data_IF_479089430015
#
_entry.id   IF_479089430015
#
_cell.length_a   1.000
_cell.length_b   1.000
_cell.length_c   1.000
_cell.angle_alpha   90.00
_cell.angle_beta   90.00
_cell.angle_gamma   90.00
#
_symmetry.space_group_name_H-M   'P 1'
#
loop_
_entity.id
_entity.type
_entity.pdbx_description
1 polymer ?
#
# COMPACT_ATOMS: atom_id res chain seq x y z
N UNK A 1 91.61 -4.89 -31.06
CA UNK A 1 90.31 -6.26 -30.37
C UNK A 1 89.28 -5.16 -29.89
N UNK A 2 88.31 -5.46 -30.91
CA UNK A 2 86.91 -4.75 -30.80
C UNK A 2 86.08 -4.33 -29.56
N UNK A 3 85.74 -3.05 -29.21
CA UNK A 3 84.25 -3.21 -28.52
C UNK A 3 83.32 -3.55 -29.19
N UNK A 4 82.36 -3.61 -28.22
CA UNK A 4 80.76 -2.86 -27.82
C UNK A 4 80.04 -3.29 -26.88
N UNK A 5 79.62 -2.73 -26.27
CA UNK A 5 78.20 -2.11 -25.26
C UNK A 5 76.53 -2.98 -25.89
N UNK A 6 76.07 -2.89 -24.14
CA UNK A 6 74.49 -2.53 -23.42
C UNK A 6 73.45 -3.56 -24.31
N UNK A 7 72.45 -3.99 -22.95
CA UNK A 7 70.99 -4.12 -22.63
C UNK A 7 69.97 -4.15 -23.44
N UNK A 8 68.34 -4.94 -23.53
CA UNK A 8 68.30 -6.21 -22.99
C UNK A 8 66.25 -6.01 -24.17
N UNK A 9 65.85 -7.42 -24.70
CA UNK A 9 64.57 -7.45 -24.26
C UNK A 9 64.00 -9.01 -24.55
N UNK A 10 63.12 -9.46 -24.40
CA UNK A 10 61.92 -10.45 -24.57
C UNK A 10 61.83 -11.85 -25.04
N UNK A 11 60.63 -12.66 -25.10
CA UNK A 11 60.04 -12.83 -25.83
C UNK A 11 60.06 -15.03 -24.64
N UNK A 12 58.30 -14.88 -25.59
CA UNK A 12 57.38 -15.61 -25.02
C UNK A 12 56.79 -16.96 -23.55
N UNK A 13 55.47 -16.43 -23.72
CA UNK A 13 54.60 -17.82 -23.60
C UNK A 13 53.03 -16.91 -23.72
N UNK A 14 52.69 -16.64 -24.42
CA UNK A 14 50.90 -16.53 -24.36
C UNK A 14 49.79 -17.31 -24.56
N UNK A 15 49.36 -18.29 -23.53
CA UNK A 15 48.04 -19.32 -23.53
C UNK A 15 47.36 -18.30 -23.81
N UNK A 16 47.13 -18.65 -24.71
CA UNK A 16 45.16 -18.23 -25.63
C UNK A 16 44.30 -19.22 -24.90
N UNK A 17 43.83 -18.73 -23.58
CA UNK A 17 42.56 -19.57 -22.92
C UNK A 17 41.13 -19.22 -24.58
N UNK A 18 41.09 -20.09 -24.85
CA UNK A 18 39.65 -19.92 -25.83
C UNK A 18 38.68 -19.57 -24.67
N UNK A 19 37.95 -18.69 -24.67
CA UNK A 19 36.88 -18.63 -24.14
C UNK A 19 35.57 -18.92 -24.50
N UNK A 20 34.94 -20.13 -24.69
CA UNK A 20 33.64 -20.26 -25.02
C UNK A 20 32.86 -20.42 -24.56
N UNK A 21 31.56 -19.27 -25.10
CA UNK A 21 30.96 -18.78 -23.90
C UNK A 21 29.66 -19.51 -24.11
N UNK A 22 28.85 -20.60 -23.49
CA UNK A 22 28.40 -21.55 -23.31
C UNK A 22 26.71 -20.99 -22.50
N UNK A 23 25.73 -20.93 -23.89
CA UNK A 23 24.41 -20.51 -23.68
C UNK A 23 24.00 -21.12 -22.64
N UNK A 24 22.71 -20.75 -21.83
CA UNK A 24 22.02 -21.68 -20.27
C UNK A 24 20.91 -22.72 -21.10
N UNK A 25 21.35 -23.38 -20.84
CA UNK A 25 20.04 -24.78 -21.10
C UNK A 25 18.74 -24.35 -20.14
N UNK A 26 17.87 -23.51 -20.34
CA UNK A 26 16.52 -22.64 -20.31
C UNK A 26 15.57 -23.80 -19.97
N UNK A 27 14.81 -24.04 -19.28
CA UNK A 27 13.81 -25.22 -19.57
C UNK A 27 12.64 -24.79 -18.51
N UNK A 28 11.18 -24.80 -18.78
CA UNK A 28 10.04 -24.59 -18.05
C UNK A 28 10.35 -24.94 -16.90
N UNK A 29 10.24 -24.14 -15.49
CA UNK A 29 9.99 -24.97 -14.05
C UNK A 29 8.93 -24.02 -13.39
N UNK A 30 8.22 -24.91 -12.37
CA UNK A 30 6.92 -24.84 -11.52
C UNK A 30 7.68 -24.31 -10.25
N UNK A 31 7.99 -23.34 -9.64
CA UNK A 31 8.41 -22.79 -8.35
C UNK A 31 7.62 -23.11 -7.15
N UNK A 32 7.42 -23.82 -6.60
CA UNK A 32 6.69 -23.71 -5.16
C UNK A 32 6.82 -23.26 -3.95
N UNK A 33 7.76 -22.05 -3.98
CA UNK A 33 7.74 -20.98 -3.49
C UNK A 33 8.28 -19.36 -4.35
N UNK A 34 7.87 -18.26 -4.08
CA UNK A 34 7.99 -16.72 -4.75
C UNK A 34 9.04 -16.60 -4.74
N UNK A 35 9.66 -16.87 -6.03
CA UNK A 35 11.07 -16.86 -7.01
C UNK A 35 10.89 -15.39 -7.73
N UNK A 36 12.46 -14.56 -7.85
CA UNK A 36 12.41 -13.50 -8.50
C UNK A 36 13.50 -14.12 -9.95
N UNK A 37 12.98 -13.10 -11.00
CA UNK A 37 13.74 -13.14 -12.17
C UNK A 37 15.24 -12.69 -12.09
N UNK A 38 16.58 -14.00 -12.26
CA UNK A 38 17.66 -12.95 -12.00
C UNK A 38 18.59 -12.19 -13.12
N UNK A 39 17.70 -12.07 -14.53
CA UNK A 39 17.66 -10.71 -14.96
C UNK A 39 17.29 -9.27 -14.66
N UNK A 40 16.06 -9.55 -14.60
CA UNK A 40 14.87 -8.00 -14.33
C UNK A 40 14.89 -7.80 -12.86
N UNK A 41 15.24 -8.67 -12.06
CA UNK A 41 15.06 -8.92 -10.64
C UNK A 41 13.21 -8.97 -10.15
N UNK A 42 12.41 -9.12 -11.13
CA UNK A 42 11.18 -9.26 -11.02
C UNK A 42 10.54 -10.24 -10.46
N UNK A 43 9.50 -10.46 -9.97
CA UNK A 43 8.43 -11.83 -9.32
C UNK A 43 8.40 -12.57 -10.83
N UNK A 44 8.51 -13.91 -10.68
CA UNK A 44 7.89 -15.25 -11.89
C UNK A 44 6.58 -15.23 -10.87
N UNK A 45 5.51 -14.60 -11.62
CA UNK A 45 3.98 -14.64 -11.55
C UNK A 45 2.92 -16.19 -11.73
N UNK A 46 2.77 -16.48 -11.13
CA UNK A 46 2.01 -17.27 -12.15
C UNK A 46 1.58 -18.62 -11.14
N UNK A 47 0.40 -19.56 -11.25
CA UNK A 47 0.31 -20.71 -10.37
C UNK A 47 1.18 -22.04 -11.04
N UNK A 48 1.36 -22.22 -11.98
CA UNK A 48 2.84 -23.23 -12.98
C UNK A 48 3.03 -22.68 -13.67
N UNK A 49 4.48 -23.04 -14.09
CA UNK A 49 5.38 -23.11 -14.85
C UNK A 49 5.85 -21.59 -15.11
N UNK A 50 5.77 -20.97 -14.20
CA UNK A 50 5.89 -19.33 -13.64
C UNK A 50 6.92 -18.46 -14.78
N UNK A 51 8.13 -19.32 -15.02
CA UNK A 51 9.35 -18.76 -15.78
C UNK A 51 10.15 -20.36 -16.38
N UNK A 52 11.67 -19.74 -16.89
CA UNK A 52 12.48 -21.08 -17.32
C UNK A 52 13.14 -20.86 -16.25
N UNK A 53 14.53 -22.22 -16.10
CA UNK A 53 15.03 -22.33 -15.34
C UNK A 53 16.44 -23.04 -15.72
N UNK A 54 17.41 -22.68 -15.83
CA UNK A 54 18.89 -22.90 -16.48
C UNK A 54 19.01 -24.51 -15.22
N UNK A 55 19.01 -25.68 -16.15
CA UNK A 55 19.55 -27.25 -15.61
C UNK A 55 20.32 -26.87 -14.80
N UNK A 56 21.34 -26.06 -15.56
CA UNK A 56 23.18 -26.22 -14.79
C UNK A 56 23.59 -25.73 -13.89
N UNK A 57 23.02 -24.06 -14.28
CA UNK A 57 23.00 -23.27 -12.86
C UNK A 57 21.98 -22.53 -12.36
N UNK A 58 21.39 -22.88 -12.16
CA UNK A 58 19.51 -22.87 -11.73
C UNK A 58 19.78 -21.23 -11.95
N UNK A 59 19.73 -20.67 -13.12
CA UNK A 59 19.60 -19.28 -13.63
C UNK A 59 17.97 -19.13 -13.79
N UNK A 60 17.37 -18.69 -12.79
CA UNK A 60 15.73 -18.44 -13.09
C UNK A 60 15.34 -17.35 -13.90
N UNK A 61 14.39 -17.38 -15.11
CA UNK A 61 14.15 -16.14 -16.11
C UNK A 61 12.47 -16.25 -16.38
N UNK A 62 11.99 -15.38 -16.75
CA UNK A 62 10.92 -15.14 -17.27
C UNK A 62 10.50 -15.82 -18.12
N UNK A 63 8.81 -16.72 -18.71
CA UNK A 63 8.98 -17.15 -19.73
C UNK A 63 8.62 -16.58 -21.19
N UNK A 64 8.40 -15.09 -20.98
CA UNK A 64 8.34 -14.57 -21.77
C UNK A 64 6.78 -14.32 -22.42
N UNK A 65 6.16 -15.19 -21.66
CA UNK A 65 4.48 -14.83 -22.02
C UNK A 65 3.35 -14.63 -20.52
N UNK A 66 3.60 -13.61 -20.67
CA UNK A 66 3.39 -13.02 -18.82
C UNK A 66 2.68 -11.78 -19.09
N UNK A 67 1.39 -10.77 -17.88
CA UNK A 67 1.14 -9.89 -18.14
C UNK A 67 2.21 -9.12 -17.21
N UNK A 68 2.62 -8.10 -18.01
CA UNK A 68 4.42 -7.39 -17.48
C UNK A 68 5.31 -7.21 -18.81
N UNK A 69 5.40 -7.64 -19.45
CA UNK A 69 5.68 -7.47 -20.74
C UNK A 69 7.59 -7.47 -20.60
N UNK A 70 8.05 -8.63 -19.77
CA UNK A 70 9.04 -9.03 -19.76
C UNK A 70 9.73 -10.16 -20.53
N UNK A 71 9.81 -9.93 -22.07
CA UNK A 71 9.89 -10.71 -22.70
C UNK A 71 11.58 -10.95 -23.29
N UNK A 72 12.33 -9.93 -22.93
CA UNK A 72 13.66 -9.53 -23.13
C UNK A 72 14.35 -10.38 -21.95
N UNK A 73 14.23 -11.01 -21.36
CA UNK A 73 14.83 -11.83 -19.87
C UNK A 73 15.27 -12.93 -20.15
N UNK A 74 14.63 -13.68 -21.59
CA UNK A 74 15.07 -15.12 -21.90
C UNK A 74 16.18 -14.99 -22.84
N UNK A 75 15.79 -13.94 -23.31
CA UNK A 75 16.80 -13.41 -24.23
C UNK A 75 18.23 -13.19 -23.96
N UNK A 76 18.36 -11.61 -22.84
CA UNK A 76 19.08 -11.52 -22.29
C UNK A 76 20.02 -12.55 -21.55
N UNK A 77 19.38 -13.68 -21.16
CA UNK A 77 20.40 -14.88 -19.87
C UNK A 77 20.80 -15.66 -21.29
N UNK A 78 20.48 -16.26 -22.29
CA UNK A 78 20.81 -16.46 -23.52
C UNK A 78 22.30 -15.60 -24.08
N UNK A 79 22.70 -14.07 -23.78
CA UNK A 79 23.60 -13.47 -24.32
C UNK A 79 24.82 -13.53 -23.26
N UNK A 80 24.53 -13.63 -21.82
CA UNK A 80 25.15 -13.73 -20.89
C UNK A 80 25.97 -14.33 -20.72
N UNK A 81 26.23 -15.92 -21.35
CA UNK A 81 26.63 -17.33 -20.89
C UNK A 81 26.35 -17.91 -19.38
N UNK A 82 26.44 -18.99 -19.23
CA UNK A 82 26.40 -20.22 -18.47
C UNK A 82 27.55 -21.00 -17.60
N UNK A 83 28.14 -19.91 -16.54
CA UNK A 83 29.47 -20.42 -15.59
C UNK A 83 28.90 -22.17 -15.65
N UNK A 84 28.46 -22.51 -15.38
CA UNK A 84 27.90 -23.96 -14.69
C UNK A 84 28.02 -24.88 -16.04
N UNK A 85 27.91 -24.28 -16.52
CA UNK A 85 28.34 -25.39 -18.24
C UNK A 85 29.34 -25.63 -18.49
N UNK A 86 29.96 -26.97 -17.84
CA UNK A 86 30.76 -28.07 -18.41
C UNK A 86 30.09 -29.14 -19.26
N UNK A 87 30.79 -29.12 -20.81
CA UNK A 87 30.25 -30.01 -21.34
C UNK A 87 29.04 -30.35 -21.49
N UNK A 88 28.81 -30.91 -23.09
CA UNK A 88 28.19 -31.96 -23.63
C UNK A 88 26.39 -31.27 -24.03
N UNK A 89 25.82 -30.24 -24.11
CA UNK A 89 24.74 -30.02 -24.47
C UNK A 89 25.21 -28.55 -25.40
N UNK A 90 26.15 -28.77 -26.00
CA UNK A 90 27.04 -27.14 -27.02
C UNK A 90 25.26 -27.32 -28.26
N UNK A 91 24.88 -26.06 -28.20
CA UNK A 91 24.51 -25.80 -29.26
C UNK A 91 25.24 -24.62 -30.01
N UNK A 92 25.59 -25.14 -31.05
CA UNK A 92 26.96 -24.76 -31.79
C UNK A 92 26.82 -23.18 -32.18
N UNK A 93 26.87 -22.36 -31.07
CA UNK A 93 27.21 -20.98 -31.66
C UNK A 93 28.71 -20.69 -32.75
N UNK A 94 28.76 -20.99 -33.79
CA UNK A 94 29.59 -20.93 -34.75
C UNK A 94 30.48 -19.58 -34.65
N UNK A 95 31.84 -19.47 -33.74
CA UNK A 95 32.88 -18.78 -33.57
C UNK A 95 33.91 -18.03 -34.56
N UNK A 96 32.86 -18.21 -35.66
CA UNK A 96 33.34 -17.20 -36.76
C UNK A 96 32.86 -15.95 -36.53
N UNK A 97 33.55 -14.44 -36.60
CA UNK A 97 32.84 -13.38 -36.27
C UNK A 97 32.11 -13.38 -37.91
N UNK A 98 30.49 -13.36 -37.36
CA UNK A 98 29.57 -13.08 -38.40
C UNK A 98 30.33 -11.70 -39.39
N UNK A 99 30.85 -11.90 -40.35
CA UNK A 99 31.33 -10.50 -40.98
C UNK A 99 30.01 -9.85 -41.77
N UNK A 100 29.77 -8.79 -41.36
CA UNK A 100 28.55 -7.66 -41.78
C UNK A 100 28.41 -8.13 -43.43
N UNK A 101 29.37 -8.05 -44.06
CA UNK A 101 29.14 -8.62 -45.66
C UNK A 101 28.36 -10.40 -45.73
N UNK A 102 28.26 -11.06 -44.66
CA UNK A 102 27.72 -12.45 -45.22
C UNK A 102 26.25 -12.20 -44.44
N UNK A 103 25.67 -11.34 -43.44
CA UNK A 103 24.15 -10.76 -42.86
C UNK A 103 24.06 -10.09 -44.09
N UNK A 104 24.61 -8.92 -44.60
CA UNK A 104 24.34 -8.85 -45.53
C UNK A 104 23.89 -9.28 -47.20
N UNK A 105 24.95 -10.06 -47.45
CA UNK A 105 24.29 -10.87 -48.42
C UNK A 105 23.31 -12.11 -48.14
N UNK A 106 23.07 -12.52 -47.01
CA UNK A 106 22.04 -12.65 -46.68
C UNK A 106 20.54 -12.13 -46.52
N UNK A 107 20.95 -10.97 -46.54
CA UNK A 107 19.62 -10.03 -46.25
C UNK A 107 19.31 -9.95 -48.05
N UNK A 108 20.18 -9.73 -49.01
CA UNK A 108 20.14 -10.13 -50.41
C UNK A 108 19.28 -11.35 -50.51
N UNK A 109 19.49 -12.02 -50.31
CA UNK A 109 18.84 -13.43 -50.64
C UNK A 109 17.49 -13.37 -50.26
N UNK A 110 17.35 -13.22 -49.16
CA UNK A 110 16.18 -13.07 -48.79
C UNK A 110 15.18 -12.17 -49.27
N UNK A 111 15.62 -10.85 -49.47
CA UNK A 111 14.94 -9.35 -50.40
C UNK A 111 14.53 -10.12 -51.56
N UNK A 112 15.87 -11.10 -52.52
CA UNK A 112 15.33 -11.56 -53.90
C UNK A 112 14.34 -12.74 -53.74
N UNK A 113 14.31 -13.29 -52.72
CA UNK A 113 12.92 -14.34 -52.56
C UNK A 113 11.48 -13.39 -52.44
N UNK A 114 11.51 -12.18 -51.75
CA UNK A 114 10.37 -11.98 -51.30
C UNK A 114 10.24 -10.54 -52.03
N UNK A 115 9.00 -10.11 -52.85
CA UNK A 115 9.40 -9.20 -54.00
C UNK A 115 9.14 -7.50 -52.97
N UNK A 116 8.79 -8.37 -51.33
CA UNK A 116 7.59 -6.97 -50.50
C UNK A 116 8.59 -6.91 -49.03
N UNK A 117 9.80 -7.72 -48.96
CA UNK A 117 10.26 -8.23 -48.05
C UNK A 117 10.78 -6.71 -47.06
N UNK A 118 11.58 -5.45 -48.01
CA UNK A 118 11.76 -4.25 -47.29
C UNK A 118 10.60 -3.25 -46.30
N UNK A 119 9.24 -3.60 -47.24
CA UNK A 119 7.98 -3.27 -47.21
C UNK A 119 7.96 -3.57 -45.88
N UNK A 120 7.53 -4.62 -45.58
CA UNK A 120 6.84 -5.45 -44.68
C UNK A 120 8.07 -5.64 -43.22
N UNK A 121 9.07 -5.83 -43.09
CA UNK A 121 10.11 -4.80 -42.17
C UNK A 121 9.75 -3.74 -41.96
N UNK A 122 9.58 -2.65 -42.70
CA UNK A 122 9.18 -1.14 -42.33
C UNK A 122 7.95 -1.15 -41.62
N UNK A 123 6.98 -1.77 -42.38
CA UNK A 123 5.82 -2.33 -41.57
C UNK A 123 5.68 -2.96 -40.59
N UNK A 124 6.44 -3.91 -39.99
CA UNK A 124 6.50 -4.01 -38.66
C UNK A 124 7.43 -3.57 -37.67
N UNK A 125 8.51 -3.04 -38.34
CA UNK A 125 9.01 -1.54 -37.25
C UNK A 125 8.16 -0.79 -36.46
N UNK A 126 7.52 0.07 -37.89
CA UNK A 126 6.59 1.23 -37.73
C UNK A 126 4.97 0.30 -36.57
N UNK A 127 5.04 -0.85 -36.76
CA UNK A 127 4.05 -1.33 -35.94
C UNK A 127 4.49 -1.30 -34.22
N UNK A 128 5.54 -2.18 -34.24
CA UNK A 128 6.54 -2.37 -32.92
C UNK A 128 6.86 -1.13 -32.54
N UNK A 129 7.40 0.13 -33.05
CA UNK A 129 7.18 1.67 -32.79
C UNK A 129 6.09 2.08 -32.16
N UNK A 130 4.71 1.93 -32.87
CA UNK A 130 3.49 2.31 -32.49
C UNK A 130 3.06 1.62 -31.30
N UNK A 131 3.23 0.53 -30.97
CA UNK A 131 3.27 -0.58 -29.77
C UNK A 131 3.55 -0.06 -28.48
N UNK A 132 5.12 0.27 -28.23
CA UNK A 132 5.74 0.78 -27.48
C UNK A 132 5.23 1.75 -27.21
N UNK A 133 5.03 2.89 -28.22
CA UNK A 133 4.47 4.31 -27.72
C UNK A 133 3.69 4.40 -26.83
N UNK A 134 2.58 3.37 -27.55
CA UNK A 134 0.81 3.37 -26.71
C UNK A 134 1.49 2.71 -25.29
N UNK A 135 2.15 1.88 -25.50
CA UNK A 135 2.56 1.23 -23.97
C UNK A 135 3.02 2.57 -22.90
N UNK A 136 4.03 3.17 -23.38
CA UNK A 136 4.35 4.04 -22.76
C UNK A 136 3.56 5.08 -22.19
N UNK A 137 2.54 5.50 -23.26
CA UNK A 137 1.53 6.60 -22.79
C UNK A 137 0.57 6.10 -21.78
N UNK A 138 0.54 4.52 -21.84
CA UNK A 138 -0.66 3.98 -21.03
C UNK A 138 -0.26 3.93 -19.64
N UNK A 139 0.77 3.51 -19.55
CA UNK A 139 1.85 3.78 -18.33
C UNK A 139 1.96 5.14 -17.76
N UNK A 140 2.51 5.80 -18.48
CA UNK A 140 2.65 7.52 -17.62
C UNK A 140 1.18 8.34 -17.51
N UNK A 141 0.21 7.67 -18.47
CA UNK A 141 -1.10 8.34 -18.07
C UNK A 141 -2.28 7.47 -17.03
N UNK A 142 -0.99 6.04 -16.37
CA UNK A 142 -1.65 5.55 -14.86
C UNK A 142 -0.95 6.30 -14.37
N UNK A 143 0.68 6.33 -14.23
CA UNK A 143 1.04 6.91 -13.20
C UNK A 143 0.99 8.83 -12.83
N UNK A 144 0.25 9.11 -14.20
CA UNK A 144 -0.34 10.52 -13.75
C UNK A 144 -1.77 10.44 -12.97
N UNK A 145 -2.44 9.60 -13.21
CA UNK A 145 -3.53 9.22 -12.75
C UNK A 145 -3.57 9.17 -10.85
N UNK A 146 -2.59 7.79 -10.81
CA UNK A 146 -1.90 7.70 -9.47
C UNK A 146 -1.58 8.83 -8.71
N UNK A 147 -0.50 9.79 -9.24
CA UNK A 147 -0.39 11.16 -8.67
C UNK A 147 -1.04 12.33 -8.36
N UNK A 148 -2.28 12.48 -9.34
CA UNK A 148 -3.48 12.87 -8.85
C UNK A 148 -4.47 12.48 -8.03
N UNK A 149 -4.72 11.45 -7.84
CA UNK A 149 -5.11 10.71 -6.70
C UNK A 149 -4.52 11.12 -5.28
N UNK A 150 -3.23 10.60 -5.18
CA UNK A 150 -2.23 11.25 -4.28
C UNK A 150 -2.33 12.30 -3.74
N UNK A 151 -2.60 13.52 -4.85
CA UNK A 151 -2.11 15.14 -4.20
C UNK A 151 -4.14 15.50 -3.74
N UNK A 152 -4.84 15.24 -4.03
CA UNK A 152 -6.20 15.12 -3.51
C UNK A 152 -6.56 14.63 -2.09
N UNK A 153 -5.69 13.27 -1.84
CA UNK A 153 -6.06 12.83 -0.49
C UNK A 153 -5.11 13.30 -0.11
N UNK A 154 -3.79 13.93 -0.11
CA UNK A 154 -3.01 15.14 0.58
C UNK A 154 -3.61 16.32 0.59
N UNK A 155 -4.45 16.86 -0.48
CA UNK A 155 -4.62 18.39 0.12
C UNK A 155 -5.84 18.53 1.01
N UNK A 156 -6.78 17.11 1.21
CA UNK A 156 -7.96 16.60 2.12
C UNK A 156 -7.34 16.67 3.49
N UNK A 157 -6.30 15.92 3.47
CA UNK A 157 -5.73 15.16 4.83
C UNK A 157 -5.20 16.21 5.81
N UNK A 158 -4.00 16.78 5.28
CA UNK A 158 -3.13 17.50 5.24
C UNK A 158 -3.82 18.99 6.22
N UNK A 159 -4.90 19.57 5.73
CA UNK A 159 -5.17 20.84 6.84
C UNK A 159 -5.55 20.23 7.83
N UNK A 160 -6.56 19.17 7.73
CA UNK A 160 -7.20 18.72 8.39
C UNK A 160 -6.19 18.26 10.25
N UNK A 161 -4.82 17.78 9.82
CA UNK A 161 -3.71 17.33 10.66
C UNK A 161 -2.94 18.58 11.13
N UNK A 162 -2.80 19.59 9.98
CA UNK A 162 -2.34 20.93 10.56
C UNK A 162 -3.71 21.70 11.60
N UNK A 163 -4.49 21.75 11.69
CA UNK A 163 -5.43 22.01 12.50
C UNK A 163 -5.57 21.61 13.77
N UNK A 164 -5.62 20.02 13.60
CA UNK A 164 -5.38 19.08 14.72
C UNK A 164 -3.93 19.36 15.64
N UNK A 165 -3.09 19.70 15.13
CA UNK A 165 -1.67 20.23 15.56
C UNK A 165 -1.80 21.39 16.28
N UNK A 166 -2.89 22.47 15.51
CA UNK A 166 -2.54 23.85 16.27
C UNK A 166 -3.36 23.66 17.51
N UNK A 167 -4.38 22.71 17.65
CA UNK A 167 -5.18 22.47 18.53
C UNK A 167 -4.27 22.18 19.92
N UNK A 168 -3.10 21.61 19.48
CA UNK A 168 -1.69 20.35 20.13
C UNK A 168 -1.00 21.82 21.50
N UNK A 169 -1.35 22.61 20.06
CA UNK A 169 0.02 24.20 20.44
C UNK A 169 -0.82 24.46 22.04
N UNK A 170 -2.03 24.95 21.99
CA UNK A 170 -2.85 25.31 22.89
C UNK A 170 -2.57 24.70 24.33
N UNK A 171 -1.92 23.51 24.50
CA UNK A 171 -1.52 22.66 25.73
C UNK A 171 -2.47 21.70 25.88
N UNK A 172 -2.57 20.10 26.67
CA UNK A 172 -3.09 19.48 27.09
C UNK A 172 -4.44 19.66 27.86
N UNK A 173 -4.63 20.79 28.75
CA UNK A 173 -5.96 21.12 29.34
C UNK A 173 -6.82 21.46 28.14
N UNK A 174 -6.57 22.35 27.42
CA UNK A 174 -7.06 23.24 26.25
C UNK A 174 -7.42 21.69 25.07
N UNK A 175 -6.84 20.86 25.37
CA UNK A 175 -7.20 19.79 24.03
C UNK A 175 -8.42 19.07 25.60
N UNK A 176 -8.06 18.32 26.68
CA UNK A 176 -9.45 18.33 27.16
C UNK A 176 -10.79 18.85 27.37
N UNK A 177 -10.07 20.09 27.67
CA UNK A 177 -11.48 21.24 27.88
C UNK A 177 -12.26 21.07 26.57
N UNK A 178 -12.09 21.05 25.34
CA UNK A 178 -12.66 21.51 23.99
C UNK A 178 -13.27 19.78 23.48
N UNK A 179 -12.67 18.82 24.03
CA UNK A 179 -13.28 17.35 24.17
C UNK A 179 -14.75 17.09 25.17
N UNK A 180 -14.14 17.68 26.15
CA UNK A 180 -15.62 17.27 27.15
C UNK A 180 -16.69 18.62 26.97
N UNK A 181 -16.42 19.44 26.25
CA UNK A 181 -17.13 20.73 26.01
C UNK A 181 -17.88 19.92 24.57
N UNK A 182 -17.39 19.56 23.21
CA UNK A 182 -18.15 18.30 22.00
C UNK A 182 -18.85 17.03 22.82
N UNK A 183 -18.35 16.62 24.36
CA UNK A 183 -19.46 15.72 24.31
C UNK A 183 -20.20 16.26 25.20
N UNK A 184 -20.77 17.55 25.90
CA UNK A 184 -21.83 17.52 26.61
C UNK A 184 -22.30 18.47 25.49
N UNK A 185 -22.01 18.87 24.43
CA UNK A 185 -23.12 19.76 23.01
C UNK A 185 -23.59 18.26 22.46
N UNK A 186 -23.00 17.10 22.35
CA UNK A 186 -23.46 15.87 21.71
C UNK A 186 -24.57 15.47 22.62
N UNK A 187 -23.95 15.43 23.86
CA UNK A 187 -25.18 15.13 24.97
C UNK A 187 -26.75 16.07 25.07
N UNK A 188 -26.23 16.96 25.00
CA UNK A 188 -27.52 18.31 24.91
C UNK A 188 -28.57 17.60 23.60
N UNK A 189 -27.92 17.77 22.33
CA UNK A 189 -28.15 17.33 21.18
C UNK A 189 -28.77 15.98 21.43
N UNK A 190 -28.84 14.93 22.06
CA UNK A 190 -29.65 13.76 22.07
C UNK A 190 -30.27 14.13 23.43
N UNK A 191 -30.23 14.61 24.34
CA UNK A 191 -31.57 15.11 25.01
C UNK A 191 -32.40 15.67 24.97
N UNK A 192 -32.16 16.56 23.77
CA UNK A 192 -33.24 17.46 23.14
C UNK A 192 -34.14 16.48 22.17
N UNK A 193 -33.73 15.40 21.34
CA UNK A 193 -34.46 14.46 20.12
C UNK A 193 -34.67 13.99 21.62
N UNK A 194 -34.40 13.70 22.46
CA UNK A 194 -35.16 12.41 23.31
C UNK A 194 -36.36 12.75 24.12
N UNK A 195 -36.36 14.23 24.30
CA UNK A 195 -37.37 15.63 24.92
C UNK A 195 -38.67 15.50 24.10
N UNK A 196 -38.61 15.66 21.98
CA UNK A 196 -39.21 15.64 21.53
C UNK A 196 -39.55 14.29 21.29
N UNK A 197 -39.02 13.36 21.25
CA UNK A 197 -39.90 11.70 21.10
C UNK A 197 -40.67 11.77 22.48
N UNK A 198 -40.61 11.75 23.32
CA UNK A 198 -41.04 11.73 24.61
C UNK A 198 -42.40 12.95 24.60
N UNK A 199 -42.52 13.82 23.90
CA UNK A 199 -43.26 14.84 23.98
C UNK A 199 -44.34 14.44 22.93
N UNK A 200 -43.56 13.58 21.68
CA UNK A 200 -44.27 13.20 21.02
C UNK A 200 -45.58 12.25 20.71
N UNK A 201 -44.58 11.15 21.66
CA UNK A 201 -45.41 10.00 22.21
C UNK A 201 -46.55 9.96 23.22
N UNK A 202 -46.27 11.34 24.19
CA UNK A 202 -47.61 11.40 25.77
C UNK A 202 -48.35 11.92 25.50
N UNK A 203 -48.05 13.48 24.73
CA UNK A 203 -49.02 14.38 24.47
C UNK A 203 -50.44 13.78 23.81
N UNK A 204 -50.53 13.28 23.06
CA UNK A 204 -51.43 12.26 22.66
C UNK A 204 -52.52 11.31 23.61
N UNK A 205 -51.83 11.06 24.84
CA UNK A 205 -52.22 9.89 25.37
C UNK A 205 -52.60 10.42 26.90
N UNK A 206 -52.08 11.70 27.29
CA UNK A 206 -52.14 11.94 28.37
C UNK A 206 -52.62 13.01 28.59
N UNK A 207 -52.52 14.14 28.10
CA UNK A 207 -52.88 15.80 28.18
C UNK A 207 -51.93 16.24 28.61
N UNK A 208 -51.63 17.43 28.84
CA UNK A 208 -50.30 18.90 29.20
C UNK A 208 -50.10 17.99 30.81
N UNK A 209 -48.76 18.08 30.59
CA UNK A 209 -47.60 18.66 31.56
C UNK A 209 -48.13 18.51 32.99
N UNK A 210 -48.44 17.04 33.49
CA UNK A 210 -48.24 16.97 35.52
C UNK A 210 -46.58 16.55 35.65
N UNK A 211 -47.12 16.96 36.82
CA UNK A 211 -45.81 16.91 37.86
C UNK A 211 -45.30 15.57 37.99
N UNK A 212 -46.20 14.41 37.43
CA UNK A 212 -45.24 13.27 37.09
C UNK A 212 -44.93 12.59 36.20
N UNK A 213 -46.18 13.30 34.98
CA UNK A 213 -45.44 13.73 33.49
C UNK A 213 -43.77 14.19 33.63
N UNK A 214 -43.42 15.16 33.92
CA UNK A 214 -41.92 15.41 34.14
C UNK A 214 -40.97 15.14 35.08
N UNK A 215 -41.50 14.44 35.93
CA UNK A 215 -40.68 13.44 36.55
C UNK A 215 -40.05 12.11 35.94
N UNK A 216 -40.60 11.73 35.23
CA UNK A 216 -40.87 10.74 34.29
C UNK A 216 -39.82 11.19 33.37
N UNK A 217 -40.06 12.42 32.43
CA UNK A 217 -39.18 12.63 31.35
C UNK A 217 -38.26 13.05 31.87
N UNK A 218 -37.73 13.32 32.52
CA UNK A 218 -36.39 13.62 33.71
C UNK A 218 -35.79 12.85 33.86
N UNK A 219 -36.49 11.82 34.32
CA UNK A 219 -35.69 10.17 34.63
C UNK A 219 -35.22 8.89 33.25
N UNK A 220 -36.20 9.20 31.96
CA UNK A 220 -36.11 8.99 30.58
C UNK A 220 -34.81 9.81 29.87
N UNK A 221 -34.87 10.72 29.62
CA UNK A 221 -33.86 11.90 29.51
C UNK A 221 -32.49 11.51 29.93
N UNK A 222 -32.55 11.46 31.18
CA UNK A 222 -31.57 11.00 31.99
C UNK A 222 -30.49 9.48 31.70
N UNK A 223 -31.91 8.64 31.50
CA UNK A 223 -31.55 7.16 31.11
C UNK A 223 -30.85 7.59 29.65
N UNK A 224 -31.28 7.82 28.62
CA UNK A 224 -30.80 8.12 27.28
C UNK A 224 -29.51 8.92 27.48
N UNK A 225 -29.24 9.51 28.01
CA UNK A 225 -28.02 10.24 28.12
C UNK A 225 -26.78 9.51 28.63
N UNK A 226 -27.39 8.98 29.79
CA UNK A 226 -26.20 7.53 30.59
C UNK A 226 -26.36 6.85 29.50
N UNK A 227 -27.15 6.36 29.07
CA UNK A 227 -26.74 4.74 27.57
C UNK A 227 -25.91 5.57 26.60
N UNK A 228 -26.10 7.15 25.91
CA UNK A 228 -25.00 7.31 24.48
C UNK A 228 -23.98 7.35 25.76
N UNK A 229 -23.79 7.72 26.49
CA UNK A 229 -22.25 7.89 26.63
C UNK A 229 -21.69 6.47 27.38
N UNK A 230 -22.69 5.72 27.45
CA UNK A 230 -21.57 4.27 27.72
C UNK A 230 -21.52 3.30 25.97
N UNK A 231 -22.62 3.89 25.58
CA UNK A 231 -21.98 3.62 24.31
C UNK A 231 -20.83 4.08 23.20
N UNK A 232 -21.11 5.33 23.50
CA UNK A 232 -19.35 6.29 23.10
C UNK A 232 -18.74 5.89 23.64
N UNK A 233 -18.66 5.01 24.62
CA UNK A 233 -17.12 4.79 25.57
C UNK A 233 -16.58 3.53 24.74
N UNK A 234 -18.02 2.62 24.41
CA UNK A 234 -17.64 1.01 23.73
C UNK A 234 -16.83 1.37 22.41
N UNK A 235 -17.38 2.29 21.67
CA UNK A 235 -17.28 2.54 20.43
C UNK A 235 -15.92 3.28 20.23
N UNK A 236 -15.37 4.20 21.16
CA UNK A 236 -13.92 4.94 21.76
C UNK A 236 -13.07 3.51 21.85
N UNK A 237 -13.43 2.58 22.76
CA UNK A 237 -12.81 1.39 22.98
C UNK A 237 -12.36 0.67 21.63
N UNK A 238 -13.19 0.30 20.67
CA UNK A 238 -13.63 -0.09 19.71
C UNK A 238 -12.37 0.72 18.99
N UNK A 239 -12.75 1.78 18.32
CA UNK A 239 -11.50 2.23 17.84
C UNK A 239 -9.89 2.93 18.13
N UNK A 240 -10.11 2.06 19.28
CA UNK A 240 -8.99 2.51 19.75
C UNK A 240 -8.20 0.87 19.36
N UNK A 241 -8.72 0.07 19.48
CA UNK A 241 -8.57 -1.38 19.61
C UNK A 241 -7.98 -1.27 17.76
N UNK A 242 -9.16 -1.01 16.89
CA UNK A 242 -8.75 -0.65 15.75
C UNK A 242 -7.28 0.17 15.17
N UNK A 243 -7.28 1.08 15.88
CA UNK A 243 -5.95 2.60 15.67
C UNK A 243 -5.01 1.61 16.00
N UNK A 244 -4.47 0.71 17.27
CA UNK A 244 -3.36 -0.09 17.41
C UNK A 244 -3.30 -1.10 16.43
N UNK A 245 -4.09 -1.73 15.86
CA UNK A 245 -4.05 -2.75 14.84
C UNK A 245 -4.11 -2.28 13.35
N UNK A 246 -4.23 -1.17 12.99
CA UNK A 246 -3.84 -0.34 12.29
C UNK A 246 -2.11 -0.31 12.14
N UNK A 247 -1.43 1.33 13.63
CA UNK A 247 -0.35 1.08 13.86
C UNK A 247 0.32 -0.31 13.81
N UNK A 248 0.27 -1.08 13.93
CA UNK A 248 1.02 -2.22 14.05
C UNK A 248 1.25 -2.60 12.31
N UNK A 249 0.36 -2.48 11.56
CA UNK A 249 0.28 -2.66 9.99
C UNK A 249 0.91 -1.34 9.62
N UNK A 250 1.00 -0.50 10.25
CA UNK A 250 1.53 0.92 9.69
C UNK A 250 2.99 1.17 9.18
N UNK A 251 3.75 0.44 10.19
CA UNK A 251 5.31 -0.02 9.94
C UNK A 251 5.67 -0.74 8.23
N UNK A 252 4.81 -1.74 7.90
CA UNK A 252 4.50 -2.66 7.05
C UNK A 252 3.72 -2.06 5.89
N UNK A 253 3.16 -0.81 6.26
CA UNK A 253 2.37 0.32 4.73
C UNK A 253 3.91 0.85 4.40
N UNK A 254 4.62 1.34 5.52
CA UNK A 254 5.77 2.40 5.39
C UNK A 254 6.94 2.03 4.32
N UNK A 255 7.21 0.45 4.73
CA UNK A 255 7.96 -0.55 3.83
C UNK A 255 7.50 -1.02 2.63
N UNK A 256 5.98 -0.93 2.49
CA UNK A 256 5.32 -1.69 1.35
C UNK A 256 5.05 -0.15 0.38
N UNK A 257 5.24 1.19 0.48
CA UNK A 257 5.15 2.09 0.35
C UNK A 257 6.81 2.35 -0.50
N UNK A 258 7.46 2.64 0.29
CA UNK A 258 8.92 2.76 -0.08
C UNK A 258 9.59 1.41 -1.22
N UNK A 259 9.22 0.24 -0.72
CA UNK A 259 9.60 -1.09 -2.00
C UNK A 259 8.81 -1.00 -2.94
N UNK A 260 7.51 -0.84 -2.83
CA UNK A 260 6.74 -0.98 -4.46
C UNK A 260 6.36 0.21 -5.03
N UNK A 261 6.32 1.34 -4.14
CA UNK A 261 6.26 2.35 -5.04
C UNK A 261 7.02 3.83 -5.08
N UNK A 262 8.45 2.92 -4.57
CA UNK A 262 9.47 4.10 -4.32
C UNK A 262 9.15 5.69 -4.10
N UNK A 263 8.07 5.60 -2.94
CA UNK A 263 7.54 6.63 -2.23
C UNK A 263 8.18 6.56 -1.03
N UNK A 264 9.28 8.23 -1.14
CA UNK A 264 8.78 8.65 0.18
C UNK A 264 8.02 9.65 0.70
N UNK A 265 7.14 8.36 1.34
CA UNK A 265 5.63 9.12 2.26
C UNK A 265 5.74 10.90 2.86
N UNK A 266 7.18 11.02 3.47
CA UNK A 266 7.60 12.57 4.06
C UNK A 266 7.84 13.41 3.60
N UNK A 267 9.08 12.83 2.20
CA UNK A 267 9.04 13.79 0.90
C UNK A 267 7.84 14.29 -0.15
N UNK A 268 7.20 13.03 -0.12
CA UNK A 268 5.91 13.60 -0.97
C UNK A 268 4.59 13.90 -0.90
N UNK A 269 4.16 13.40 0.48
CA UNK A 269 3.00 13.70 1.11
C UNK A 269 3.14 15.13 2.18
N UNK A 270 4.75 15.09 2.87
CA UNK A 270 4.66 16.33 3.78
C UNK A 270 4.54 15.69 5.42
N UNK A 271 4.13 14.61 5.38
CA UNK A 271 3.38 14.29 7.00
C UNK A 271 3.91 12.58 6.73
N UNK A 272 5.22 12.16 7.68
CA UNK A 272 5.27 11.05 8.05
C UNK A 272 4.07 9.98 8.28
N UNK A 273 3.64 8.75 8.12
CA UNK A 273 2.95 8.08 8.17
C UNK A 273 2.50 7.66 9.95
N UNK A 274 4.03 7.50 10.29
CA UNK A 274 4.00 7.15 11.49
C UNK A 274 3.86 8.34 12.40
N UNK A 275 4.50 9.52 11.93
CA UNK A 275 3.81 10.23 12.65
C UNK A 275 2.13 10.70 12.99
N UNK A 276 1.40 10.50 11.82
CA UNK A 276 0.18 10.48 11.97
C UNK A 276 -0.73 9.20 12.97
N UNK A 277 -0.23 8.18 12.96
CA UNK A 277 -0.10 7.01 13.68
C UNK A 277 -0.06 7.14 15.10
N UNK A 278 0.88 7.74 15.41
CA UNK A 278 1.15 8.09 17.01
C UNK A 278 0.09 9.37 17.22
N UNK A 279 -0.22 10.54 16.42
CA UNK A 279 -1.12 11.20 16.78
C UNK A 279 -2.49 11.43 16.90
N UNK A 280 -2.90 10.35 15.71
CA UNK A 280 -4.03 9.24 16.35
C UNK A 280 -4.45 8.37 17.45
N UNK A 281 -3.02 7.83 18.23
CA UNK A 281 -3.26 7.13 18.95
C UNK A 281 -3.44 8.33 20.34
N UNK A 282 -2.38 9.33 20.71
CA UNK A 282 -2.86 10.35 21.60
C UNK A 282 -4.09 10.71 21.30
N UNK A 283 -4.87 10.86 20.17
CA UNK A 283 -5.75 11.77 20.37
C UNK A 283 -6.76 10.77 21.05
N UNK A 284 -6.88 9.42 20.45
CA UNK A 284 -7.80 8.21 20.49
C UNK A 284 -7.95 8.29 22.52
N UNK A 285 -6.72 8.40 22.82
CA UNK A 285 -6.08 7.97 24.08
C UNK A 285 -7.04 9.40 25.12
N UNK A 286 -6.84 10.39 25.01
CA UNK A 286 -7.53 11.67 25.41
C UNK A 286 -9.20 11.47 25.28
N UNK A 287 -9.43 11.18 23.99
CA UNK A 287 -11.00 10.64 23.82
C UNK A 287 -11.66 10.15 24.85
N UNK A 288 -10.46 9.19 24.93
CA UNK A 288 -11.66 7.60 25.55
C UNK A 288 -11.27 8.36 27.11
N UNK A 289 -10.14 9.10 27.62
CA UNK A 289 -10.45 9.57 29.10
C UNK A 289 -11.84 10.26 29.09
N UNK A 290 -11.68 11.87 28.08
CA UNK A 290 -12.73 12.75 28.27
C UNK A 290 -14.58 11.73 28.32
N UNK A 291 -14.51 10.79 27.62
CA UNK A 291 -15.47 10.12 27.43
C UNK A 291 -16.19 9.23 28.62
N UNK A 292 -15.15 8.73 29.10
CA UNK A 292 -14.87 8.16 30.53
C UNK A 292 -15.40 8.61 31.66
N UNK A 293 -14.51 9.66 31.93
CA UNK A 293 -15.36 10.78 32.79
C UNK A 293 -16.60 11.36 32.52
N UNK A 294 -17.25 11.86 31.38
CA UNK A 294 -18.08 12.44 30.43
C UNK A 294 -19.45 11.32 31.17
N UNK A 295 -19.01 9.68 30.76
CA UNK A 295 -20.07 8.57 31.33
C UNK A 295 -20.21 8.76 32.74
N UNK A 296 -19.13 8.57 33.82
CA UNK A 296 -19.44 8.67 34.85
C UNK A 296 -20.06 9.38 35.52
N UNK A 297 -19.87 11.00 35.27
CA UNK A 297 -20.80 12.29 35.15
C UNK A 297 -22.28 11.52 35.09
N UNK A 298 -22.44 11.19 33.62
CA UNK A 298 -24.17 10.73 33.36
C UNK A 298 -24.40 9.44 33.91
N UNK A 299 -23.99 8.92 34.82
CA UNK A 299 -23.99 8.06 35.67
C UNK A 299 -24.30 8.49 37.03
N UNK A 300 -23.96 9.23 37.85
CA UNK A 300 -24.02 9.89 39.18
C UNK A 300 -25.40 10.69 38.74
N UNK A 301 -25.66 11.46 37.74
CA UNK A 301 -26.60 12.08 37.43
C UNK A 301 -27.44 11.16 37.47
N UNK A 302 -27.89 9.88 36.98
CA UNK A 302 -29.02 8.91 36.40
C UNK A 302 -28.81 8.78 37.90
N UNK A 303 -28.47 8.56 38.26
CA UNK A 303 -28.28 7.79 40.22
C UNK A 303 -29.15 8.87 40.57
N UNK A 304 -28.84 10.36 40.81
CA UNK A 304 -29.41 11.17 41.05
C UNK A 304 -30.67 11.50 40.76
N UNK A 305 -31.45 11.11 39.87
CA UNK A 305 -32.84 11.20 39.15
C UNK A 305 -33.51 9.97 39.74
N UNK A 306 -33.12 9.26 40.44
CA UNK A 306 -33.95 7.83 40.47
C UNK A 306 -34.50 7.95 41.56
N UNK A 307 -35.98 7.74 42.12
CA UNK A 307 -37.30 8.02 43.00
C UNK A 307 -37.04 7.30 44.15
N UNK A 308 -36.81 8.07 44.99
CA UNK A 308 -36.19 7.34 46.62
C UNK A 308 -37.22 5.93 46.31
N UNK A 309 -36.65 4.99 47.47
CA UNK A 309 -37.42 3.91 47.93
C UNK A 309 -38.86 3.86 48.74
N UNK A 310 -38.50 4.95 49.37
CA UNK A 310 -39.89 5.57 50.60
C UNK A 310 -40.74 5.68 49.81
N UNK A 311 -41.10 6.13 48.58
CA UNK A 311 -42.29 6.46 47.21
C UNK A 311 -43.27 5.03 46.91
N UNK A 312 -42.60 4.12 47.28
CA UNK A 312 -43.32 2.38 46.87
C UNK A 312 -43.80 1.99 48.09
N UNK A 313 -44.35 2.72 49.32
CA UNK A 313 -45.05 2.28 50.29
C UNK A 313 -46.35 2.16 49.85
N UNK A 314 -46.88 0.86 49.31
CA UNK A 314 -48.47 0.88 49.06
C UNK A 314 -49.31 0.97 50.60
N UNK A 315 -49.89 2.17 50.43
CA UNK A 315 -51.06 3.49 51.30
C UNK A 315 -51.63 1.77 51.79
N UNK A 316 -51.46 0.99 52.96
CA UNK A 316 -52.60 0.83 53.71
C UNK A 316 -53.55 1.15 53.98
N UNK A 317 -54.85 0.80 52.96
CA UNK A 317 -56.13 1.42 53.19
C UNK A 317 -56.59 0.45 54.47
N UNK A 318 -56.68 0.86 55.26
CA UNK A 318 -57.85 1.14 56.50
C UNK A 318 -59.41 0.74 56.18
#
# INVERSE_FOLDING_TARGET
MSSTTTLPKAIGANEEHEEQELAHLLEEHTYTKPTNCDICKGLLVGLWSQGLQCKLCGLNVHRGEGVGGHDDCRAEALFKGCPGCHNDVCVPTTKEPVRVRDVIEQMRQMANEKPNFFREIRDQMDKDINSQIKGMIVSASAEEHKTKSLLRARNSIVPFIQKVDSVESYGIWFAYSLLCLGHLAIGALVACIAWIGFVLVLFPRHGLFTVSSFKLAHVHNMTVLYSFHCSLVIIVLLLRRLISLMNRKCNLLDQFLREVFKLEAEVDLGVSVNGVAKRAQLWIRRITVSSSVTCIAAMLLWQASQPSSSSFQPSSSV
#
